data_IF_966525807700
#
_entry.id   IF_966525807700
#
_cell.length_a   1.000
_cell.length_b   1.000
_cell.length_c   1.000
_cell.angle_alpha   90.00
_cell.angle_beta   90.00
_cell.angle_gamma   90.00
#
_symmetry.space_group_name_H-M   'P 1'
#
loop_
_entity.id
_entity.type
_entity.pdbx_description
1 polymer ?
#
# COMPACT_ATOMS: atom_id res chain seq x y z
N UNK A 1 -5.26 -6.63 -26.53
CA UNK A 1 -4.78 -6.06 -25.28
C UNK A 1 -5.62 -5.14 -24.60
N UNK A 2 -6.69 -5.26 -23.55
CA UNK A 2 -7.39 -4.28 -23.49
C UNK A 2 -6.64 -3.45 -22.26
N UNK A 3 -6.79 -2.12 -22.70
CA UNK A 3 -6.15 -0.95 -21.02
C UNK A 3 -7.02 -0.83 -20.36
N UNK A 4 -7.16 -1.85 -19.67
CA UNK A 4 -8.10 -2.04 -17.84
C UNK A 4 -6.97 -1.34 -17.04
N UNK A 5 -7.20 -0.64 -16.00
CA UNK A 5 -6.55 0.35 -15.08
C UNK A 5 -6.87 -0.63 -14.02
N UNK A 6 -6.35 -1.15 -13.78
CA UNK A 6 -6.09 -2.19 -11.95
C UNK A 6 -6.10 -1.09 -11.01
N UNK A 7 -6.62 -1.16 -10.01
CA UNK A 7 -6.78 -0.58 -8.90
C UNK A 7 -6.76 -1.22 -7.54
N UNK A 8 -5.95 -1.46 -6.58
CA UNK A 8 -5.97 -2.80 -5.54
C UNK A 8 -6.82 -1.80 -4.36
N UNK A 9 -7.58 -2.82 -3.91
CA UNK A 9 -7.95 -2.04 -2.58
C UNK A 9 -7.42 -3.08 -1.47
N UNK A 10 -7.16 -2.55 -0.42
CA UNK A 10 -6.52 -3.69 0.30
C UNK A 10 -7.28 -4.31 1.66
N UNK A 11 -7.45 -5.64 1.36
CA UNK A 11 -9.26 -6.17 2.03
C UNK A 11 -9.45 -6.00 3.32
N UNK A 12 -8.49 -5.44 4.45
CA UNK A 12 -7.75 -6.11 5.34
C UNK A 12 -7.03 -5.01 6.11
N UNK A 13 -7.38 -4.14 7.27
CA UNK A 13 -6.65 -3.48 8.20
C UNK A 13 -5.05 -4.05 8.85
N UNK A 14 -5.40 -5.07 8.74
CA UNK A 14 -4.35 -6.20 9.27
C UNK A 14 -2.54 -5.67 8.66
N UNK A 15 -3.19 -5.74 7.29
CA UNK A 15 -2.40 -5.93 5.89
C UNK A 15 -1.62 -4.23 6.23
N UNK A 16 -1.64 -3.53 7.52
CA UNK A 16 -0.69 -2.20 7.30
C UNK A 16 -0.19 -2.15 8.17
N UNK A 17 -0.70 -2.70 9.47
CA UNK A 17 -0.33 -2.92 11.05
C UNK A 17 0.55 -3.93 11.14
N UNK A 18 1.43 -4.34 10.09
CA UNK A 18 2.52 -5.16 10.06
C UNK A 18 3.70 -5.78 9.39
N UNK A 19 4.77 -5.72 9.80
CA UNK A 19 5.86 -5.50 8.43
C UNK A 19 5.84 -6.97 7.85
N UNK A 20 5.12 -8.20 7.34
CA UNK A 20 4.37 -9.08 6.97
C UNK A 20 3.76 -8.50 5.61
N UNK A 21 2.40 -7.53 5.92
CA UNK A 21 1.86 -7.25 5.35
C UNK A 21 2.17 -5.96 4.52
N UNK A 22 2.91 -5.54 4.76
CA UNK A 22 3.84 -4.22 4.32
C UNK A 22 4.75 -4.70 3.29
N UNK A 23 5.32 -6.20 3.10
CA UNK A 23 6.21 -6.95 2.27
C UNK A 23 5.06 -6.90 1.18
N UNK A 24 3.80 -7.85 1.31
CA UNK A 24 3.41 -7.90 0.84
C UNK A 24 2.42 -6.87 -0.21
N UNK A 25 2.22 -5.64 0.08
CA UNK A 25 1.73 -4.70 -0.67
C UNK A 25 2.93 -3.96 -1.32
N UNK A 26 4.19 -3.86 -0.68
CA UNK A 26 4.82 -3.48 -1.80
C UNK A 26 5.43 -4.50 -2.67
N UNK A 27 5.56 -5.95 -2.62
CA UNK A 27 5.24 -7.05 -3.73
C UNK A 27 3.96 -6.45 -4.87
N UNK A 28 3.14 -6.70 -4.25
CA UNK A 28 1.81 -6.13 -5.30
C UNK A 28 2.68 -4.59 -6.32
N UNK A 29 2.48 -3.82 -5.40
CA UNK A 29 3.15 -2.48 -6.31
C UNK A 29 4.47 -2.84 -7.18
N UNK A 30 5.26 -3.55 -6.90
CA UNK A 30 6.66 -3.90 -7.24
C UNK A 30 6.24 -4.99 -8.70
N UNK A 31 5.63 -5.65 -8.76
CA UNK A 31 5.33 -6.76 -9.41
C UNK A 31 4.15 -6.63 -10.75
N UNK A 32 3.03 -5.46 -9.93
CA UNK A 32 1.69 -5.65 -10.61
C UNK A 32 1.50 -3.96 -11.29
N UNK A 33 0.92 -4.32 -12.04
CA UNK A 33 0.04 -2.76 -12.69
C UNK A 33 -0.51 -1.75 -12.03
N UNK A 34 0.10 -1.76 -10.40
CA UNK A 34 -1.09 -1.38 -9.55
C UNK A 34 -0.71 0.58 -9.54
N UNK A 35 -1.63 1.22 -9.98
CA UNK A 35 -1.56 2.83 -10.00
C UNK A 35 -1.93 3.10 -8.72
N UNK A 36 -2.08 2.67 -7.81
CA UNK A 36 -2.70 3.66 -6.19
C UNK A 36 -3.31 2.61 -5.46
N UNK A 37 -3.52 2.74 -4.41
CA UNK A 37 -3.87 1.84 -3.32
C UNK A 37 -4.89 2.84 -2.15
N UNK A 38 -6.07 2.24 -2.20
CA UNK A 38 -6.78 2.93 -0.91
C UNK A 38 -6.29 1.89 0.60
N UNK A 39 -5.97 2.77 1.58
CA UNK A 39 -5.80 2.38 2.67
C UNK A 39 -7.18 2.67 3.87
N UNK A 40 -7.41 1.53 4.57
CA UNK A 40 -8.29 1.41 5.76
C UNK A 40 -7.75 1.00 6.89
N UNK A 41 -7.42 1.63 7.89
CA UNK A 41 -8.16 2.72 8.30
C UNK A 41 -6.99 4.15 8.67
N UNK A 42 -7.26 5.50 8.40
CA UNK A 42 -5.88 5.92 8.53
C UNK A 42 -5.22 6.48 9.72
N UNK A 43 -6.03 5.92 10.80
CA UNK A 43 -5.38 5.81 12.38
C UNK A 43 -3.56 4.74 11.86
N UNK A 44 -3.94 4.37 11.26
CA UNK A 44 -3.00 2.45 11.11
C UNK A 44 -1.75 3.58 10.52
N UNK A 45 -1.57 4.80 9.64
CA UNK A 45 -0.85 4.82 9.20
C UNK A 45 -0.74 6.46 9.24
N UNK A 46 -1.18 6.59 9.84
CA UNK A 46 -0.80 8.07 10.64
C UNK A 46 -0.65 8.58 12.70
N UNK A 47 -0.77 7.44 13.10
CA UNK A 47 -0.66 7.28 14.57
C UNK A 47 1.16 6.91 14.67
N UNK A 48 2.18 6.85 13.91
CA UNK A 48 3.67 6.59 14.42
C UNK A 48 3.28 5.00 13.27
N UNK A 49 4.81 4.24 14.17
CA UNK A 49 4.93 2.93 14.47
C UNK A 49 5.20 2.25 13.14
N UNK A 50 5.02 1.58 12.38
CA UNK A 50 5.35 0.58 10.95
C UNK A 50 4.35 1.18 9.91
N UNK A 51 3.41 1.20 10.20
CA UNK A 51 2.30 1.56 9.13
C UNK A 51 2.59 3.00 8.47
N UNK A 52 2.76 4.09 9.50
CA UNK A 52 3.41 5.30 9.00
C UNK A 52 4.74 5.62 8.33
N UNK A 53 5.76 4.77 8.75
CA UNK A 53 6.97 4.80 8.32
C UNK A 53 7.19 3.97 6.69
N UNK A 54 5.89 3.20 6.78
CA UNK A 54 5.85 2.05 5.18
C UNK A 54 5.33 2.74 4.11
N UNK A 55 4.18 3.48 4.96
CA UNK A 55 3.52 4.36 3.97
C UNK A 55 3.55 5.51 3.25
N UNK A 56 4.55 6.40 4.09
CA UNK A 56 5.86 7.42 3.35
C UNK A 56 6.69 6.77 2.65
N UNK A 57 7.32 5.78 2.98
CA UNK A 57 8.05 5.10 1.94
C UNK A 57 7.13 4.97 0.34
N UNK A 58 6.27 4.62 0.74
CA UNK A 58 5.38 3.99 -0.49
C UNK A 58 4.56 5.26 -1.70
N UNK A 59 4.40 6.55 -0.62
CA UNK A 59 4.19 7.58 -1.48
C UNK A 59 5.67 7.84 -2.59
N UNK A 60 6.36 8.11 -1.19
CA UNK A 60 7.81 8.76 -1.98
C UNK A 60 7.94 7.64 -3.25
N UNK A 61 7.97 6.35 -3.49
CA UNK A 61 7.98 5.66 -4.52
C UNK A 61 7.37 6.29 -5.71
N UNK A 62 5.63 6.08 -5.09
CA UNK A 62 4.78 6.09 -6.12
C UNK A 62 4.45 7.68 -6.85
N UNK A 63 5.85 9.16 -6.07
CA UNK A 63 5.50 10.26 -6.86
C UNK A 63 7.22 10.32 -7.77
N UNK A 64 7.33 9.09 -8.38
CA UNK A 64 8.78 9.06 -9.22
C UNK A 64 8.37 8.44 -10.26
#
# INVERSE_FOLDING_TARGET
RQQVVVKGENALAGGVTTRQGWDNIEAVFRRGHYQGMTVLRLAQVTDGGIGQRRYQQLIRRMRH
#
